data_IF_346184396992
#
_entry.id   IF_346184396992
#
_cell.length_a   1.000
_cell.length_b   1.000
_cell.length_c   1.000
_cell.angle_alpha   90.00
_cell.angle_beta   90.00
_cell.angle_gamma   90.00
#
_symmetry.space_group_name_H-M   'P 1'
#
loop_
_entity.id
_entity.type
_entity.pdbx_description
1 polymer ?
#
# COMPACT_ATOMS: atom_id res chain seq x y z
N UNK A 1 -3.94 36.06 40.92
CA UNK A 1 -4.44 35.05 41.98
C UNK A 1 -4.37 33.92 40.56
N UNK A 2 -4.19 32.30 41.42
CA UNK A 2 -3.23 31.05 41.05
C UNK A 2 -4.30 30.55 40.06
N UNK A 3 -3.35 29.51 39.25
CA UNK A 3 -3.53 28.70 38.41
C UNK A 3 -4.48 27.80 38.31
N UNK A 4 -4.49 26.92 36.80
CA UNK A 4 -5.05 25.83 36.45
C UNK A 4 -4.63 25.17 35.50
N UNK A 5 -3.60 24.25 35.17
CA UNK A 5 -2.97 23.69 34.66
C UNK A 5 -3.62 22.39 34.19
N UNK A 6 -4.79 21.57 33.48
CA UNK A 6 -4.69 20.01 33.82
C UNK A 6 -3.96 19.40 33.03
N UNK A 7 -3.52 18.97 33.45
CA UNK A 7 -2.84 17.34 33.00
C UNK A 7 -3.61 16.57 33.03
N UNK A 8 -3.74 15.93 32.11
CA UNK A 8 -4.09 14.54 31.72
C UNK A 8 -3.35 13.71 31.90
N UNK A 9 -3.20 12.96 33.06
CA UNK A 9 -1.88 11.86 32.98
C UNK A 9 -3.03 10.47 32.72
N UNK A 10 -2.72 9.68 31.63
CA UNK A 10 -2.69 8.49 31.41
C UNK A 10 -2.32 7.00 32.08
N UNK A 11 -3.00 7.16 33.10
CA UNK A 11 -2.52 6.02 33.37
C UNK A 11 -2.08 4.62 32.88
N UNK A 12 -0.93 3.82 32.76
CA UNK A 12 -0.99 2.35 32.36
C UNK A 12 -1.03 1.53 33.27
N UNK A 13 -2.12 0.38 33.48
CA UNK A 13 -2.23 -0.29 34.06
C UNK A 13 -1.81 -1.56 33.61
N UNK A 14 -1.69 -2.80 33.57
CA UNK A 14 -1.75 -3.95 32.74
C UNK A 14 -2.63 -5.01 33.67
N UNK A 15 -3.96 -4.87 33.16
CA UNK A 15 -4.06 -5.71 33.68
C UNK A 15 -4.82 -7.32 32.42
N UNK A 16 -3.69 -8.27 33.28
CA UNK A 16 -3.91 -9.97 32.54
C UNK A 16 -4.20 -10.58 34.20
N UNK A 17 -5.81 -10.74 33.87
CA UNK A 17 -6.25 -12.03 34.44
C UNK A 17 -6.56 -12.50 33.68
N UNK A 18 -6.05 -13.82 33.65
CA UNK A 18 -6.68 -15.39 32.88
C UNK A 18 -6.15 -16.39 34.07
N UNK A 19 -7.38 -16.08 34.91
CA UNK A 19 -8.24 -17.70 35.31
C UNK A 19 -7.42 -19.04 35.06
N UNK A 20 -7.22 -19.45 36.81
CA UNK A 20 -6.57 -20.65 37.19
C UNK A 20 -7.99 -21.76 37.20
N UNK A 21 -8.05 -22.56 35.97
CA UNK A 21 -8.73 -23.68 35.39
C UNK A 21 -8.25 -24.85 35.37
N UNK A 22 -7.76 -25.39 37.05
CA UNK A 22 -7.37 -27.15 37.29
C UNK A 22 -9.09 -27.33 37.15
N UNK A 23 -8.92 -28.70 36.32
CA UNK A 23 -9.92 -29.82 36.70
C UNK A 23 -10.97 -30.03 37.32
N UNK A 24 -12.02 -30.27 36.87
CA UNK A 24 -12.41 -32.07 35.86
C UNK A 24 -14.07 -31.64 35.23
N UNK A 25 -13.55 -32.34 34.01
CA UNK A 25 -14.54 -32.71 33.11
C UNK A 25 -14.09 -33.39 32.03
N UNK A 26 -13.35 -34.66 32.09
CA UNK A 26 -13.40 -35.83 31.25
C UNK A 26 -14.40 -36.52 30.19
N UNK A 27 -14.05 -34.94 28.95
CA UNK A 27 -15.17 -36.06 28.06
C UNK A 27 -14.73 -35.73 26.71
N UNK A 28 -13.89 -34.67 26.64
CA UNK A 28 -12.98 -35.00 24.95
C UNK A 28 -11.86 -34.39 24.46
N UNK A 29 -11.33 -35.88 24.84
CA UNK A 29 -9.57 -35.87 24.54
C UNK A 29 -9.72 -37.23 23.73
N UNK A 30 -10.63 -37.18 22.98
CA UNK A 30 -9.76 -38.29 21.17
C UNK A 30 -8.70 -37.96 20.89
N UNK A 31 -7.34 -38.77 21.44
CA UNK A 31 -6.33 -39.03 20.75
C UNK A 31 -6.39 -38.30 19.51
N UNK A 32 -6.02 -37.12 18.71
CA UNK A 32 -5.54 -36.84 17.37
C UNK A 32 -4.43 -37.32 17.43
N UNK A 33 -3.92 -38.54 16.55
CA UNK A 33 -2.52 -38.96 16.32
C UNK A 33 -1.31 -37.75 16.56
N UNK A 34 -0.40 -37.20 17.64
CA UNK A 34 0.23 -36.62 16.88
C UNK A 34 1.73 -37.18 16.04
N UNK A 35 1.14 -37.12 14.93
CA UNK A 35 1.85 -37.83 13.48
C UNK A 35 3.35 -36.42 14.16
N UNK A 36 3.90 -36.98 14.56
CA UNK A 36 4.90 -36.01 14.51
C UNK A 36 6.17 -36.18 13.75
N UNK A 37 6.00 -35.41 12.51
CA UNK A 37 6.97 -35.17 11.45
C UNK A 37 8.43 -34.61 12.00
N UNK A 38 8.95 -35.86 11.42
CA UNK A 38 10.58 -35.46 11.72
C UNK A 38 11.07 -33.97 11.46
N UNK A 39 11.96 -33.37 11.84
CA UNK A 39 12.52 -31.79 11.15
C UNK A 39 12.69 -32.26 9.94
N UNK A 40 13.57 -33.01 9.33
CA UNK A 40 13.67 -33.41 8.42
C UNK A 40 12.65 -33.34 7.07
N UNK A 41 10.96 -33.80 7.43
CA UNK A 41 9.83 -34.22 7.08
C UNK A 41 9.34 -32.79 6.69
N UNK A 42 9.83 -31.41 7.40
CA UNK A 42 9.42 -30.65 7.38
C UNK A 42 9.91 -29.17 6.70
N UNK A 43 11.15 -29.81 6.82
CA UNK A 43 12.53 -29.25 5.43
C UNK A 43 11.97 -29.51 4.65
N UNK A 44 11.38 -30.71 3.99
CA UNK A 44 11.12 -31.06 2.84
C UNK A 44 9.97 -30.84 2.25
N UNK A 45 9.14 -30.79 2.74
CA UNK A 45 7.86 -30.10 2.48
C UNK A 45 7.65 -28.70 2.50
N UNK A 46 8.23 -28.42 3.23
CA UNK A 46 8.79 -26.29 3.14
C UNK A 46 9.34 -26.29 1.58
N UNK A 47 10.49 -26.96 1.76
CA UNK A 47 11.15 -27.19 0.47
C UNK A 47 10.86 -27.55 -0.86
N UNK A 48 9.72 -28.17 -0.67
CA UNK A 48 8.55 -28.63 -1.97
C UNK A 48 7.82 -27.12 -2.25
N UNK A 49 7.08 -26.79 -1.02
CA UNK A 49 6.27 -25.44 -1.00
C UNK A 49 6.68 -24.27 -1.98
N UNK A 50 8.35 -24.34 -1.25
CA UNK A 50 9.12 -23.19 -2.23
C UNK A 50 9.14 -23.37 -3.23
N UNK A 51 9.87 -24.39 -3.68
CA UNK A 51 9.94 -24.75 -4.80
C UNK A 51 8.53 -24.66 -6.39
N UNK A 52 7.91 -25.42 -5.60
CA UNK A 52 6.31 -25.38 -6.19
C UNK A 52 5.49 -24.02 -6.25
N UNK A 53 5.89 -23.18 -5.32
CA UNK A 53 5.67 -21.57 -5.84
C UNK A 53 6.42 -20.28 -6.70
N UNK A 54 7.88 -21.09 -6.53
CA UNK A 54 8.83 -20.74 -7.20
C UNK A 54 8.98 -21.02 -8.89
N UNK A 55 8.19 -22.85 -9.08
CA UNK A 55 7.96 -22.60 -10.74
C UNK A 55 6.58 -22.28 -11.08
N UNK A 56 5.80 -21.77 -10.37
CA UNK A 56 4.64 -20.56 -10.39
C UNK A 56 5.03 -19.72 -10.42
N UNK A 57 6.08 -18.90 -9.72
CA UNK A 57 6.12 -17.69 -9.74
C UNK A 57 6.89 -17.59 -11.49
N UNK A 58 8.17 -18.23 -11.68
CA UNK A 58 9.00 -18.23 -13.16
C UNK A 58 7.79 -18.45 -14.45
N UNK A 59 6.70 -19.29 -14.26
CA UNK A 59 5.49 -19.21 -15.80
C UNK A 59 5.01 -17.87 -15.74
N UNK A 60 4.90 -16.72 -14.75
CA UNK A 60 4.32 -16.08 -14.91
C UNK A 60 5.19 -14.60 -15.50
N UNK A 61 6.49 -14.62 -14.49
CA UNK A 61 7.60 -13.59 -15.19
C UNK A 61 7.80 -13.81 -16.26
N UNK A 62 8.12 -14.85 -17.07
CA UNK A 62 8.01 -15.38 -18.65
C UNK A 62 7.25 -15.08 -19.62
N UNK A 63 5.84 -14.57 -19.19
CA UNK A 63 5.50 -13.61 -19.57
C UNK A 63 4.93 -12.33 -20.18
N UNK A 64 5.83 -11.42 -19.16
CA UNK A 64 6.33 -10.06 -19.26
C UNK A 64 6.63 -9.40 -20.34
N UNK A 65 5.99 -8.92 -21.32
CA UNK A 65 7.51 -8.17 -22.19
C UNK A 65 6.89 -6.97 -21.97
N UNK A 66 8.24 -6.03 -21.88
CA UNK A 66 8.02 -4.14 -21.21
C UNK A 66 6.84 -3.99 -21.92
N UNK A 67 6.53 -4.33 -23.19
CA UNK A 67 5.15 -3.45 -23.62
C UNK A 67 3.96 -3.84 -23.21
N UNK A 68 3.53 -4.88 -22.17
CA UNK A 68 2.71 -4.58 -21.33
C UNK A 68 2.56 -4.59 -19.98
N UNK A 69 3.36 -3.88 -19.28
CA UNK A 69 3.45 -3.53 -17.84
C UNK A 69 2.65 -2.16 -18.07
N UNK A 70 1.17 -2.17 -17.46
CA UNK A 70 0.22 -1.64 -17.11
C UNK A 70 -0.50 -1.85 -15.80
N UNK A 71 -1.26 -0.45 -15.09
CA UNK A 71 -1.65 -0.78 -13.55
C UNK A 71 -2.72 -1.82 -13.67
N UNK A 72 -3.87 -1.81 -14.39
CA UNK A 72 -4.98 -2.91 -15.07
C UNK A 72 -4.04 -4.21 -15.07
N UNK A 73 -3.44 -4.62 -15.50
CA UNK A 73 -2.73 -5.90 -15.84
C UNK A 73 -1.91 -6.37 -14.57
N UNK A 74 -0.85 -5.61 -13.79
CA UNK A 74 -0.51 -5.75 -12.39
C UNK A 74 -1.64 -6.44 -12.02
N UNK A 75 -2.74 -5.26 -11.51
CA UNK A 75 -3.64 -5.51 -10.70
C UNK A 75 -4.20 -6.66 -10.00
N UNK A 76 -4.32 -7.79 -11.69
CA UNK A 76 -4.75 -9.28 -11.30
C UNK A 76 -3.53 -10.08 -10.61
N UNK A 77 -2.75 -9.82 -10.50
CA UNK A 77 -1.69 -10.60 -10.10
C UNK A 77 -1.53 -10.77 -8.07
N UNK A 78 -1.70 -12.06 -8.06
CA UNK A 78 -1.70 -12.22 -6.36
C UNK A 78 -0.02 -11.97 -6.23
N UNK A 79 1.07 -11.52 -7.08
CA UNK A 79 2.32 -11.49 -6.88
C UNK A 79 3.32 -10.27 -7.51
N UNK A 80 3.65 -9.76 -7.05
CA UNK A 80 4.73 -8.33 -7.80
C UNK A 80 5.55 -8.58 -7.84
N UNK A 81 6.25 -8.28 -9.09
CA UNK A 81 7.64 -8.81 -9.74
C UNK A 81 8.36 -7.85 -9.39
N UNK A 82 9.32 -7.81 -8.61
CA UNK A 82 10.46 -6.69 -8.45
C UNK A 82 10.96 -6.36 -9.90
N UNK A 83 10.48 -5.32 -10.64
CA UNK A 83 11.73 -4.62 -11.75
C UNK A 83 12.63 -4.18 -10.64
N UNK A 84 13.60 -3.82 -11.68
CA UNK A 84 14.85 -3.16 -11.36
C UNK A 84 14.23 -1.48 -10.94
N UNK A 85 13.23 -1.02 -11.23
CA UNK A 85 12.62 0.25 -11.07
C UNK A 85 11.70 -0.10 -9.78
N UNK A 86 11.87 -1.51 -8.77
CA UNK A 86 11.02 -1.27 -8.02
C UNK A 86 11.16 -0.33 -6.62
N UNK A 87 10.68 0.26 -5.97
CA UNK A 87 11.05 1.14 -4.63
C UNK A 87 10.18 0.30 -3.84
N UNK A 88 11.06 0.10 -2.61
CA UNK A 88 10.50 -0.80 -1.41
C UNK A 88 10.05 0.91 -0.41
N UNK A 89 9.02 -0.38 1.04
CA UNK A 89 8.82 1.25 1.70
C UNK A 89 10.01 2.43 2.30
N UNK A 90 11.11 1.45 2.77
CA UNK A 90 12.26 1.65 3.13
C UNK A 90 13.15 2.90 2.51
N UNK A 91 12.96 3.12 0.98
CA UNK A 91 13.48 3.89 -0.53
C UNK A 91 12.09 4.85 -0.17
N UNK A 92 10.80 4.37 -0.25
CA UNK A 92 9.69 5.83 -0.26
C UNK A 92 9.88 6.36 0.92
N UNK A 93 10.40 6.03 2.24
CA UNK A 93 10.40 6.90 3.31
C UNK A 93 11.82 7.79 3.06
N UNK A 94 12.57 7.41 2.40
CA UNK A 94 13.45 8.71 1.95
C UNK A 94 13.17 9.40 1.34
N UNK A 95 11.90 9.30 0.12
CA UNK A 95 11.60 10.36 -0.48
C UNK A 95 10.69 10.91 -0.42
N UNK A 96 9.95 10.59 0.44
CA UNK A 96 8.28 11.36 0.71
C UNK A 96 8.66 11.68 2.36
N UNK A 97 7.88 12.81 2.68
CA UNK A 97 7.91 13.29 4.24
C UNK A 97 6.78 12.37 4.97
N UNK A 98 6.28 12.35 3.93
CA UNK A 98 4.74 11.20 4.96
C UNK A 98 5.03 10.00 5.78
N UNK A 99 4.34 10.33 6.95
CA UNK A 99 4.30 8.96 7.65
C UNK A 99 3.06 8.47 8.20
N UNK A 100 3.07 7.55 9.24
CA UNK A 100 2.11 7.10 9.47
C UNK A 100 1.13 8.22 10.29
N UNK A 101 -0.21 8.45 10.58
CA UNK A 101 -1.01 7.63 9.33
C UNK A 101 -1.28 8.15 8.36
N UNK A 102 -0.65 8.95 7.37
CA UNK A 102 -0.82 9.00 6.27
C UNK A 102 0.15 8.74 5.38
N UNK A 103 0.88 7.72 5.19
CA UNK A 103 2.21 7.18 4.41
C UNK A 103 0.79 6.16 3.76
N UNK A 104 0.94 6.70 2.50
CA UNK A 104 -0.33 5.50 1.39
C UNK A 104 0.30 4.98 0.41
N UNK A 105 1.68 4.53 0.15
CA UNK A 105 2.26 4.27 -1.01
C UNK A 105 2.95 3.17 -0.44
N UNK A 106 3.18 1.87 -0.16
CA UNK A 106 3.48 1.14 0.04
C UNK A 106 4.49 0.06 -0.40
N UNK A 107 4.40 0.40 -1.87
CA UNK A 107 5.26 0.18 -2.74
C UNK A 107 5.34 0.46 -4.01
N UNK A 108 6.88 0.60 -4.92
CA UNK A 108 6.50 1.04 -6.46
C UNK A 108 7.19 -0.05 -7.31
N UNK A 109 6.20 -0.74 -7.76
CA UNK A 109 6.29 -1.61 -8.86
C UNK A 109 7.01 -1.33 -10.39
N UNK A 110 6.77 -0.37 -10.67
CA UNK A 110 7.44 0.02 -11.59
C UNK A 110 7.14 1.39 -11.74
N UNK A 111 8.55 2.15 -12.69
CA UNK A 111 8.71 3.44 -12.81
C UNK A 111 9.68 3.60 -14.03
N UNK A 112 8.78 4.41 -14.87
CA UNK A 112 9.84 5.43 -16.02
C UNK A 112 9.99 6.27 -15.51
N UNK A 113 11.34 7.14 -15.52
CA UNK A 113 11.28 8.46 -15.29
C UNK A 113 10.57 9.33 -16.12
N UNK A 114 10.01 10.42 -15.75
CA UNK A 114 9.52 11.44 -16.38
C UNK A 114 8.46 11.20 -17.42
N UNK A 115 7.76 9.70 -17.04
CA UNK A 115 6.62 9.52 -17.78
C UNK A 115 5.67 8.50 -17.06
N UNK A 116 5.55 7.65 -16.20
CA UNK A 116 4.90 6.45 -15.40
C UNK A 116 5.56 5.99 -14.31
N UNK A 117 4.51 6.08 -13.50
CA UNK A 117 4.84 5.06 -12.36
C UNK A 117 3.61 4.07 -11.85
N UNK A 118 4.05 3.34 -11.38
CA UNK A 118 3.14 2.07 -10.76
C UNK A 118 3.00 1.69 -9.80
N UNK A 119 2.55 1.91 -8.57
CA UNK A 119 2.77 1.19 -6.98
C UNK A 119 1.31 0.38 -6.22
N UNK A 120 1.60 0.45 -5.35
CA UNK A 120 0.42 -0.44 -4.78
C UNK A 120 0.18 0.34 -2.86
N UNK A 121 -0.92 0.22 -2.52
CA UNK A 121 -1.72 0.72 -1.59
C UNK A 121 -2.47 -0.65 -0.83
N UNK A 122 -1.86 -1.42 0.06
CA UNK A 122 -2.80 -3.04 0.84
C UNK A 122 -3.82 -1.58 1.71
N UNK A 123 -5.02 -2.40 1.30
CA UNK A 123 -5.77 -1.85 2.11
C UNK A 123 -6.55 -3.19 3.16
N UNK A 124 -6.06 -2.91 4.64
CA UNK A 124 -6.18 -3.58 5.62
C UNK A 124 -7.17 -3.12 6.61
N UNK A 125 -8.00 -3.78 7.59
CA UNK A 125 -9.34 -3.65 8.45
C UNK A 125 -8.51 -2.82 9.60
N UNK A 126 -7.00 -3.28 9.73
CA UNK A 126 -6.66 -2.74 10.65
C UNK A 126 -6.24 -1.10 10.48
N UNK A 127 -6.55 -0.99 9.66
CA UNK A 127 -6.23 1.00 9.36
C UNK A 127 -7.12 1.62 10.15
N UNK A 128 -6.71 3.06 10.47
CA UNK A 128 -7.11 3.78 11.79
C UNK A 128 -8.52 4.39 11.04
N UNK A 129 -8.66 4.14 9.75
CA UNK A 129 -9.56 5.37 9.16
C UNK A 129 -10.88 4.03 9.24
N UNK A 130 -10.93 3.19 9.08
CA UNK A 130 -12.17 2.05 9.09
C UNK A 130 -12.79 1.83 10.67
N UNK A 131 -12.42 2.55 11.39
CA UNK A 131 -13.12 2.39 12.86
C UNK A 131 -14.32 3.96 12.23
N UNK A 132 -14.05 4.80 11.81
CA UNK A 132 -14.73 5.59 11.45
C UNK A 132 -15.54 5.55 9.94
N UNK A 133 -15.25 4.89 9.30
CA UNK A 133 -15.19 4.86 7.60
C UNK A 133 -15.94 3.67 7.31
N UNK A 134 -17.22 2.76 6.98
CA UNK A 134 -18.26 3.19 8.57
C UNK A 134 -18.07 2.43 9.44
N UNK A 135 -18.28 2.20 10.94
CA UNK A 135 -18.47 1.11 11.77
C UNK A 135 -19.29 -0.03 10.88
N UNK A 136 -20.30 0.25 10.76
CA UNK A 136 -20.55 -1.38 10.21
C UNK A 136 -20.59 -1.43 8.80
N UNK A 137 -19.63 -1.00 7.64
CA UNK A 137 -19.29 -1.05 6.43
C UNK A 137 -18.00 -0.31 6.46
N UNK A 138 -17.12 -1.03 6.32
CA UNK A 138 -15.56 -0.51 6.11
C UNK A 138 -15.26 -0.26 4.27
N UNK A 139 -15.21 1.11 4.27
CA UNK A 139 -15.37 1.28 3.15
C UNK A 139 -13.94 2.64 2.80
N UNK A 140 -12.91 2.07 2.26
CA UNK A 140 -11.42 2.76 2.11
C UNK A 140 -12.07 4.26 1.94
N UNK A 141 -12.29 5.56 2.69
CA UNK A 141 -12.21 7.04 2.05
C UNK A 141 -11.74 7.51 0.65
N UNK A 142 -12.67 8.18 -0.51
CA UNK A 142 -12.47 7.91 -1.67
C UNK A 142 -11.50 8.88 -1.87
N UNK A 143 -11.53 9.97 -0.69
CA UNK A 143 -10.34 11.16 -0.58
C UNK A 143 -9.09 10.35 -0.63
N UNK A 144 -8.81 9.53 0.87
CA UNK A 144 -7.36 9.05 0.59
C UNK A 144 -6.85 7.89 -0.76
N UNK A 145 -7.54 7.86 -1.48
CA UNK A 145 -7.26 6.92 -2.73
C UNK A 145 -6.58 7.87 -3.59
N UNK A 146 -7.53 9.52 -2.99
CA UNK A 146 -6.64 10.50 -4.09
C UNK A 146 -5.18 10.95 -3.76
N UNK A 147 -5.19 10.96 -2.23
CA UNK A 147 -4.09 11.08 -1.25
C UNK A 147 -2.45 10.37 -1.92
N UNK A 148 -3.43 8.75 -1.79
CA UNK A 148 -2.26 7.67 -2.41
C UNK A 148 -1.69 7.78 -3.56
N UNK A 149 -3.03 8.17 -5.00
CA UNK A 149 -2.68 8.46 -6.02
C UNK A 149 -1.28 9.70 -6.19
N UNK A 150 -1.86 10.97 -5.29
CA UNK A 150 -1.04 11.74 -5.40
C UNK A 150 0.22 11.51 -4.92
N UNK A 151 0.77 10.91 -3.56
CA UNK A 151 1.94 10.47 -3.03
C UNK A 151 3.01 9.84 -4.34
N UNK A 152 2.26 8.52 -4.66
CA UNK A 152 2.82 8.38 -5.75
C UNK A 152 3.29 9.12 -6.99
N UNK A 153 2.32 10.16 -7.55
CA UNK A 153 2.71 11.06 -8.11
C UNK A 153 3.79 11.38 -7.84
N UNK A 154 4.03 12.31 -6.63
CA UNK A 154 5.16 12.62 -6.05
C UNK A 154 6.49 12.09 -6.05
N UNK A 155 6.54 10.78 -5.73
CA UNK A 155 7.88 10.09 -6.27
C UNK A 155 7.73 10.63 -7.30
N UNK A 156 7.15 10.05 -8.58
CA UNK A 156 7.66 10.13 -9.98
C UNK A 156 8.21 11.07 -10.01
N UNK A 157 7.63 12.94 -9.80
CA UNK A 157 8.28 13.84 -9.88
C UNK A 157 9.54 13.95 -9.26
N UNK A 158 9.76 13.79 -8.04
CA UNK A 158 10.73 13.48 -6.83
C UNK A 158 11.90 12.59 -7.85
N UNK A 159 11.78 11.63 -8.08
CA UNK A 159 12.93 11.06 -8.79
C UNK A 159 13.09 11.18 -10.50
N UNK A 160 12.66 11.83 -11.09
CA UNK A 160 12.99 12.60 -12.16
C UNK A 160 14.00 13.78 -12.18
N UNK A 161 14.72 13.46 -12.93
CA UNK A 161 15.91 13.98 -13.50
C UNK A 161 16.33 15.31 -13.21
N UNK A 162 14.71 16.50 -13.33
CA UNK A 162 14.84 17.78 -13.47
C UNK A 162 14.34 18.04 -11.96
N UNK A 163 14.32 17.52 -11.18
CA UNK A 163 13.76 17.55 -9.67
C UNK A 163 15.23 18.14 -9.03
N UNK A 164 15.38 18.99 -8.27
CA UNK A 164 16.23 19.61 -7.50
C UNK A 164 16.17 18.94 -6.34
N UNK A 165 17.01 18.30 -5.76
CA UNK A 165 17.55 17.52 -3.99
C UNK A 165 17.15 18.67 -3.44
N UNK A 166 16.24 18.50 -2.48
CA UNK A 166 15.10 18.78 -1.44
C UNK A 166 13.83 19.60 -2.08
N UNK A 167 13.36 19.82 -2.89
CA UNK A 167 11.89 20.35 -3.70
C UNK A 167 10.90 19.70 -3.06
N UNK A 168 10.30 20.91 -2.11
CA UNK A 168 8.70 19.56 -1.58
C UNK A 168 8.08 19.93 -2.33
N UNK A 169 7.51 18.99 -3.01
CA UNK A 169 5.92 18.82 -3.83
C UNK A 169 4.46 18.99 -3.35
N UNK A 170 3.73 20.35 -3.22
CA UNK A 170 2.92 20.26 -2.54
C UNK A 170 1.64 20.32 -3.22
N UNK A 171 0.62 19.54 -3.15
CA UNK A 171 -0.74 18.87 -3.89
C UNK A 171 -1.57 20.25 -3.89
N UNK A 172 -1.65 21.17 -5.05
CA UNK A 172 -2.32 22.64 -5.66
C UNK A 172 -3.96 22.15 -6.16
N UNK A 173 -3.73 21.34 -6.76
CA UNK A 173 -5.55 21.14 -7.21
C UNK A 173 -5.56 19.09 -7.88
N UNK A 174 -6.63 19.00 -7.96
CA UNK A 174 -7.62 17.62 -8.20
C UNK A 174 -8.44 18.27 -9.35
N UNK A 175 -8.39 17.92 -10.75
CA UNK A 175 -9.44 17.87 -11.87
C UNK A 175 -10.35 16.56 -12.10
N UNK A 176 -11.43 16.18 -12.74
CA UNK A 176 -11.68 14.96 -13.25
C UNK A 176 -11.81 13.48 -12.51
N UNK A 177 -12.22 13.67 -11.23
CA UNK A 177 -12.10 12.43 -9.98
C UNK A 177 -13.58 11.60 -10.05
N UNK A 178 -13.31 10.63 -10.46
CA UNK A 178 -14.38 9.66 -10.42
C UNK A 178 -13.89 8.17 -9.73
N UNK A 179 -14.89 7.77 -8.92
CA UNK A 179 -14.55 6.86 -8.16
C UNK A 179 -15.89 5.74 -9.15
N UNK A 180 -15.35 4.63 -9.59
CA UNK A 180 -16.21 3.32 -10.38
C UNK A 180 -16.49 2.24 -9.14
N UNK A 181 -16.16 2.27 -8.11
CA UNK A 181 -16.42 1.20 -7.11
C UNK A 181 -15.63 1.51 -5.92
N UNK A 182 -16.02 1.06 -4.51
CA UNK A 182 -15.25 1.13 -3.28
C UNK A 182 -14.30 0.11 -3.40
N UNK A 183 -13.78 0.76 -2.58
CA UNK A 183 -12.20 -0.12 -2.39
C UNK A 183 -12.33 -0.48 -0.53
N UNK A 184 -12.26 -1.59 -0.51
CA UNK A 184 -12.54 -2.32 0.96
C UNK A 184 -11.43 -3.12 1.54
N UNK A 185 -11.46 -3.35 2.56
CA UNK A 185 -10.08 -4.45 3.43
C UNK A 185 -10.04 -5.59 2.86
N UNK A 186 -8.77 -5.88 2.40
CA UNK A 186 -8.44 -6.91 1.43
C UNK A 186 -7.97 -6.49 0.32
N UNK A 187 -8.23 -5.47 -0.12
CA UNK A 187 -8.56 -5.13 -1.78
C UNK A 187 -6.68 -4.79 -1.58
N UNK A 188 -5.97 -5.16 -2.54
CA UNK A 188 -4.71 -4.55 -3.07
C UNK A 188 -5.39 -3.24 -3.91
N UNK A 189 -4.99 -2.17 -4.30
CA UNK A 189 -5.17 -0.78 -4.78
C UNK A 189 -3.99 -0.69 -5.86
N UNK A 190 -3.91 -0.96 -6.69
CA UNK A 190 -2.86 -0.91 -7.79
C UNK A 190 -3.11 0.55 -8.36
N UNK A 191 -2.35 1.30 -8.40
CA UNK A 191 -2.44 2.91 -8.79
C UNK A 191 -1.51 3.06 -9.45
N UNK A 192 -1.52 3.72 -10.85
CA UNK A 192 -1.16 4.11 -11.67
C UNK A 192 -1.09 5.50 -11.94
N UNK A 193 0.27 6.28 -12.20
CA UNK A 193 0.25 8.10 -12.45
C UNK A 193 0.92 8.13 -13.16
N UNK A 194 0.73 9.03 -14.22
CA UNK A 194 1.05 9.54 -16.03
C UNK A 194 1.25 10.96 -15.92
N UNK A 195 2.45 11.24 -16.01
CA UNK A 195 3.18 12.55 -16.34
C UNK A 195 2.42 13.02 -17.25
N UNK A 196 1.73 14.24 -17.15
CA UNK A 196 0.93 14.85 -18.53
C UNK A 196 2.08 15.89 -18.97
N UNK A 197 2.47 16.58 -18.14
CA UNK A 197 3.36 18.15 -18.29
C UNK A 197 4.17 18.34 -17.08
N UNK A 198 5.07 18.62 -17.43
CA UNK A 198 6.09 19.34 -16.34
C UNK A 198 7.16 20.85 -16.88
N UNK A 199 6.17 21.62 -16.08
CA UNK A 199 6.47 23.35 -16.18
C UNK A 199 7.52 23.84 -15.49
N UNK A 200 8.91 23.29 -15.38
CA UNK A 200 10.12 23.38 -14.54
C UNK A 200 10.35 25.13 -14.06
N UNK A 201 10.15 25.99 -15.22
CA UNK A 201 10.16 27.25 -14.95
C UNK A 201 9.17 27.83 -14.59
N UNK A 202 7.82 27.22 -14.16
CA UNK A 202 6.81 27.45 -13.14
C UNK A 202 6.94 27.13 -11.31
N UNK A 203 7.70 25.66 -11.60
CA UNK A 203 7.61 24.82 -11.15
C UNK A 203 6.27 24.06 -10.66
N UNK A 204 5.86 23.93 -11.97
CA UNK A 204 4.18 23.19 -11.88
C UNK A 204 4.06 22.04 -12.52
N UNK A 205 3.79 20.99 -11.81
CA UNK A 205 3.80 19.35 -12.53
C UNK A 205 2.15 19.06 -12.73
N UNK A 206 1.99 18.13 -13.66
CA UNK A 206 0.31 17.87 -14.08
C UNK A 206 0.70 16.20 -14.11
N UNK A 207 -0.04 16.14 -13.91
CA UNK A 207 -0.55 14.70 -13.40
C UNK A 207 -1.75 13.23 -13.91
N UNK A 208 -1.91 12.71 -14.70
CA UNK A 208 -3.36 11.75 -14.45
C UNK A 208 -3.18 10.60 -13.58
N UNK A 209 -4.44 9.76 -12.72
CA UNK A 209 -3.95 9.12 -11.65
C UNK A 209 -5.77 8.10 -12.03
N UNK A 210 -4.56 6.92 -12.18
CA UNK A 210 -5.95 5.42 -12.09
C UNK A 210 -5.76 4.47 -10.80
N UNK A 211 -6.62 4.35 -10.20
CA UNK A 211 -6.69 3.27 -8.92
C UNK A 211 -7.31 1.80 -10.07
N UNK A 212 -6.90 0.82 -9.47
CA UNK A 212 -7.53 -0.89 -10.10
C UNK A 212 -7.56 -1.41 -8.88
N UNK A 213 -8.59 -2.71 -8.28
CA UNK A 213 -8.80 -3.67 -7.91
C UNK A 213 -9.25 -4.96 -8.90
N UNK A 214 -8.24 -5.82 -8.65
CA UNK A 214 -8.90 -7.03 -9.40
C UNK A 214 -8.85 -7.13 -11.18
N UNK A 215 -8.10 -5.67 -11.86
CA UNK A 215 -7.99 -5.40 -12.77
C UNK A 215 -9.38 -4.26 -13.13
N UNK A 216 -10.00 -3.99 -12.34
CA UNK A 216 -11.49 -3.22 -12.83
C UNK A 216 -11.14 -1.83 -12.25
N UNK A 217 -11.46 -0.57 -12.98
CA UNK A 217 -11.08 0.64 -12.63
C UNK A 217 -11.82 0.96 -11.29
N UNK A 218 -11.14 1.82 -10.14
CA UNK A 218 -12.06 1.51 -8.85
C UNK A 218 -12.03 3.56 -8.76
N UNK A 219 -10.96 4.35 -9.21
CA UNK A 219 -11.01 5.59 -9.34
C UNK A 219 -10.01 6.20 -10.33
N UNK A 220 -10.70 6.74 -11.06
CA UNK A 220 -9.59 7.46 -12.48
C UNK A 220 -9.77 9.57 -11.63
N UNK A 221 -8.38 10.00 -12.00
CA UNK A 221 -8.42 11.22 -11.93
C UNK A 221 -7.95 11.72 -12.88
N UNK A 222 -8.40 12.95 -14.14
CA UNK A 222 -7.69 13.30 -14.86
C UNK A 222 -7.17 14.63 -14.89
N UNK A 223 -6.59 15.05 -13.71
CA UNK A 223 -5.36 15.95 -13.56
C UNK A 223 -5.31 15.95 -11.90
N UNK A 224 -3.93 15.59 -11.67
CA UNK A 224 -3.39 16.09 -10.11
C UNK A 224 -2.53 17.54 -10.24
N UNK A 225 -2.61 18.40 -9.88
CA UNK A 225 -1.77 19.42 -10.27
C UNK A 225 -0.28 19.78 -8.56
N UNK A 226 0.53 19.47 -9.05
CA UNK A 226 1.56 20.01 -7.75
C UNK A 226 2.54 21.29 -7.91
N UNK A 227 2.55 22.05 -6.92
CA UNK A 227 3.45 23.43 -7.22
C UNK A 227 4.60 22.61 -6.66
N UNK A 228 5.79 22.78 -7.02
CA UNK A 228 7.58 23.26 -6.54
C UNK A 228 7.66 23.79 -5.52
N UNK A 229 7.60 23.85 -4.43
CA UNK A 229 8.25 24.78 -3.49
C UNK A 229 9.54 24.87 -3.50
N UNK A 230 9.75 26.12 -4.73
CA UNK A 230 11.28 26.50 -3.97
C UNK A 230 12.21 26.35 -3.02
#
# INVERSE_FOLDING_TARGET
MRFLIIHIAVIVLPFVLMIDVKRENSFFLRHSPKRLYKKADYNNMYDKIIKKQQNRIYDVSSQINQDNINGQNISFNLTFPNYDTSIDIEDIKKILPHRYPFLLVDKVIYMQPNKTIIGLKQVSTNEPFFNGHFPQKQIMPGVLQIEALAQLAGILCLKSDDSQKNNLFLFAGVDGVRWKKPVLPGDTLTMQANLISFKSSLGIAKLSGVGYVNGKVVINISEMTFALSK
#
